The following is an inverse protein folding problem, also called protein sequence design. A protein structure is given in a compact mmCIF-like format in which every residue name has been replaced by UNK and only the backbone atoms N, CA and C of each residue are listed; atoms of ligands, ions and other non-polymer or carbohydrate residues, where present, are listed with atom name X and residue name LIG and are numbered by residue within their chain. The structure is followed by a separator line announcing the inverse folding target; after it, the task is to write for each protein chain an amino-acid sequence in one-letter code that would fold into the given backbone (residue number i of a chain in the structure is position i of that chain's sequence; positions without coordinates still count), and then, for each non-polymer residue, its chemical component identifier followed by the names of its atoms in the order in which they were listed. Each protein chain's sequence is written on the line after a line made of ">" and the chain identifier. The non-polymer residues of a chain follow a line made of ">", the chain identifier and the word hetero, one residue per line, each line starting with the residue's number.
data_IF_391963446727
#
_entry.id   IF_391963446727
#
_cell.length_a   1.000
_cell.length_b   1.000
_cell.length_c   1.000
_cell.angle_alpha   90.00
_cell.angle_beta   90.00
_cell.angle_gamma   90.00
#
_symmetry.space_group_name_H-M   'P 1'
#
loop_
_entity.id
_entity.type
_entity.pdbx_description
1 polymer ?
#
# COMPACT_ATOMS: atom_id res chain seq x y z
N UNK A 1 -18.70 -6.10 -3.42
CA UNK A 1 -18.39 -6.20 -2.41
C UNK A 1 -16.49 -5.88 -2.01
N UNK A 2 -16.19 -5.70 -0.93
CA UNK A 2 -14.64 -5.30 -1.00
C UNK A 2 -14.14 -5.95 0.65
N UNK A 3 -13.56 -6.64 0.40
CA UNK A 3 -12.81 -6.84 1.11
C UNK A 3 -11.33 -7.07 1.35
N UNK A 4 -10.78 -7.14 2.73
CA UNK A 4 -9.15 -7.45 2.63
C UNK A 4 -8.88 -8.98 3.21
N UNK A 5 -8.38 -9.58 2.72
CA UNK A 5 -7.89 -11.43 2.86
C UNK A 5 -6.38 -10.91 2.95
N UNK A 6 -6.16 -12.31 4.08
CA UNK A 6 -4.78 -12.37 4.37
C UNK A 6 -3.99 -12.86 3.39
N UNK A 7 -2.59 -12.39 2.89
CA UNK A 7 -1.91 -12.83 2.03
C UNK A 7 -1.42 -14.14 2.35
N UNK A 8 -1.20 -14.53 1.25
CA UNK A 8 -0.92 -16.36 1.12
C UNK A 8 0.89 -16.16 0.10
N UNK A 9 1.87 -16.75 0.87
CA UNK A 9 2.52 -16.72 -0.03
C UNK A 9 2.31 -17.00 -1.92
N UNK A 10 1.55 -18.03 -2.29
CA UNK A 10 1.33 -17.88 -3.53
C UNK A 10 0.78 -16.23 -4.22
N UNK A 11 0.49 -15.22 -3.42
CA UNK A 11 -0.20 -13.94 -3.64
C UNK A 11 0.97 -13.85 -4.04
N UNK A 12 2.49 -13.72 -3.56
CA UNK A 12 3.52 -12.90 -4.19
C UNK A 12 3.61 -12.28 -5.22
N UNK A 13 3.75 -13.28 -6.43
CA UNK A 13 4.29 -12.91 -7.73
C UNK A 13 2.83 -11.73 -8.08
N UNK A 14 1.61 -11.71 -7.61
CA UNK A 14 0.60 -10.96 -7.95
C UNK A 14 1.20 -9.54 -7.02
N UNK A 15 1.73 -9.50 -5.90
CA UNK A 15 2.25 -8.59 -5.23
C UNK A 15 3.23 -7.50 -6.23
N UNK A 16 4.39 -8.17 -6.62
CA UNK A 16 5.20 -8.04 -7.19
C UNK A 16 4.97 -7.12 -8.37
N UNK A 17 4.35 -8.06 -9.11
CA UNK A 17 3.50 -7.69 -10.84
C UNK A 17 2.87 -5.71 -10.43
N UNK A 18 2.28 -5.88 -9.27
CA UNK A 18 1.34 -4.64 -8.73
C UNK A 18 2.61 -3.81 -8.75
N UNK A 19 2.99 -3.71 -7.84
CA UNK A 19 4.50 -2.98 -7.35
C UNK A 19 5.16 -2.76 -8.41
N UNK A 20 5.41 -3.31 -9.74
CA UNK A 20 6.49 -3.12 -10.80
C UNK A 20 5.67 -2.57 -11.85
N UNK A 21 4.16 -2.40 -11.92
CA UNK A 21 3.69 -1.53 -12.21
C UNK A 21 3.05 -0.14 -11.87
N UNK A 22 3.47 -0.12 -10.76
CA UNK A 22 3.13 1.28 -10.34
C UNK A 22 4.53 1.97 -9.28
N UNK A 23 5.77 1.55 -9.46
CA UNK A 23 6.89 1.83 -8.63
C UNK A 23 7.42 3.34 -8.74
N UNK A 24 6.76 3.98 -9.75
CA UNK A 24 7.07 5.31 -9.60
C UNK A 24 6.55 6.17 -9.05
N UNK A 25 5.61 5.74 -8.45
CA UNK A 25 4.56 6.24 -7.16
C UNK A 25 4.99 5.36 -5.65
N UNK A 26 6.00 4.83 -5.96
CA UNK A 26 6.10 4.59 -4.35
C UNK A 26 7.82 5.18 -4.00
N UNK A 27 7.83 6.33 -2.82
CA UNK A 27 8.67 7.00 -2.52
C UNK A 27 10.54 6.06 -2.04
N UNK A 28 10.56 4.65 -2.06
CA UNK A 28 11.61 4.07 -1.79
C UNK A 28 11.37 3.40 -3.16
N UNK A 29 11.06 3.04 -3.63
CA UNK A 29 11.18 2.55 -4.95
C UNK A 29 11.57 3.48 -6.02
N UNK A 30 13.11 3.12 -6.85
CA UNK A 30 13.26 3.52 -7.51
C UNK A 30 13.37 2.96 -9.15
N UNK A 31 13.20 1.62 -9.26
CA UNK A 31 13.16 0.79 -10.17
C UNK A 31 12.59 -0.31 -9.73
N UNK A 32 11.98 -1.14 -10.97
CA UNK A 32 11.80 -2.39 -10.73
C UNK A 32 12.10 -3.55 -10.03
N UNK A 33 11.41 -4.42 -9.05
CA UNK A 33 11.89 -5.03 -8.38
C UNK A 33 12.38 -6.66 -9.41
N UNK A 34 13.35 -7.19 -8.96
CA UNK A 34 13.60 -8.96 -9.29
C UNK A 34 12.89 -9.42 -8.39
N UNK A 35 12.39 -10.49 -9.32
CA UNK A 35 11.65 -11.37 -8.17
C UNK A 35 12.13 -12.11 -6.99
N UNK A 36 13.31 -12.32 -6.81
CA UNK A 36 13.95 -12.56 -5.35
C UNK A 36 14.63 -11.37 -4.52
N UNK A 37 14.72 -10.39 -4.58
CA UNK A 37 14.80 -9.19 -4.43
C UNK A 37 13.14 -9.60 -3.27
N UNK A 38 12.19 -9.74 -4.18
CA UNK A 38 10.94 -9.15 -3.57
C UNK A 38 10.60 -10.22 -2.46
N UNK A 39 10.77 -11.69 -2.77
CA UNK A 39 10.65 -12.52 -1.99
C UNK A 39 11.23 -12.94 -0.96
N UNK A 40 12.67 -11.98 -1.30
CA UNK A 40 13.76 -11.83 -0.08
C UNK A 40 12.84 -10.82 1.28
N UNK A 41 12.35 -9.70 0.41
CA UNK A 41 11.63 -8.48 0.94
C UNK A 41 10.60 -9.61 2.02
N UNK A 42 9.65 -10.14 1.89
CA UNK A 42 8.50 -10.36 2.09
C UNK A 42 8.61 -11.03 3.49
N UNK A 43 9.94 -12.16 2.84
CA UNK A 43 10.42 -13.26 3.77
C UNK A 43 10.76 -12.57 5.44
N UNK A 44 11.26 -11.87 4.86
CA UNK A 44 11.70 -10.88 5.99
C UNK A 44 11.17 -10.26 6.95
N UNK A 45 9.77 -9.53 6.04
CA UNK A 45 8.78 -8.69 6.34
C UNK A 45 7.60 -9.86 7.61
N UNK A 46 7.58 -11.16 7.04
CA UNK A 46 6.86 -12.33 7.73
C UNK A 46 7.45 -12.06 8.97
N UNK A 47 8.41 -11.49 9.86
CA UNK A 47 9.43 -11.62 11.02
C UNK A 47 9.04 -10.64 11.62
N UNK A 48 8.64 -9.40 11.02
CA UNK A 48 8.32 -8.13 11.84
C UNK A 48 6.91 -7.76 12.12
N UNK A 49 7.35 -8.11 13.70
CA UNK A 49 5.58 -7.25 14.48
C UNK A 49 4.89 -6.10 14.07
N UNK A 50 5.22 -5.56 13.00
CA UNK A 50 4.72 -4.33 12.63
C UNK A 50 4.65 -4.01 11.36
N UNK A 51 4.42 -5.13 10.44
CA UNK A 51 4.31 -5.48 9.12
C UNK A 51 2.82 -6.11 9.33
N UNK A 52 2.03 -5.58 8.37
CA UNK A 52 0.33 -6.03 8.35
C UNK A 52 -0.06 -6.04 6.58
N UNK A 53 -0.32 -6.77 6.10
CA UNK A 53 -0.66 -6.61 4.55
C UNK A 53 -1.75 -7.79 4.17
N UNK A 54 -2.59 -7.42 2.92
CA UNK A 54 -3.74 -7.59 2.89
C UNK A 54 -3.75 -7.53 1.48
N UNK A 55 -4.34 -8.72 0.69
CA UNK A 55 -5.02 -8.44 -0.56
C UNK A 55 -6.68 -7.99 -0.97
N UNK A 56 -6.71 -7.12 -1.46
CA UNK A 56 -8.30 -6.48 -1.53
C UNK A 56 -8.60 -6.91 -2.92
N UNK A 57 -10.06 -8.01 -2.40
CA UNK A 57 -11.05 -8.55 -3.12
C UNK A 57 -11.89 -7.62 -2.98
N UNK A 58 -12.44 -7.71 -4.83
CA UNK A 58 -13.38 -6.70 -5.07
C UNK A 58 -14.35 -7.70 -5.64
N UNK A 59 -15.44 -8.47 -5.24
CA UNK A 59 -16.74 -9.51 -6.05
C UNK A 59 -16.04 -10.82 -6.22
N UNK A 60 -14.61 -11.23 -5.64
CA UNK A 60 -14.50 -12.49 -5.82
C UNK A 60 -13.43 -12.39 -6.63
N UNK A 61 -12.35 -11.12 -6.69
CA UNK A 61 -11.31 -10.88 -7.91
C UNK A 61 -10.79 -10.41 -7.01
N UNK A 62 -9.34 -10.49 -7.15
CA UNK A 62 -8.55 -9.65 -6.00
C UNK A 62 -7.65 -8.86 -7.26
N UNK A 63 -7.98 -7.71 -6.90
CA UNK A 63 -8.08 -6.62 -7.86
C UNK A 63 -6.81 -5.53 -7.21
N UNK A 64 -6.14 -5.89 -5.69
CA UNK A 64 -5.16 -4.73 -5.50
C UNK A 64 -4.41 -5.09 -4.04
N UNK A 65 -3.71 -4.75 -3.47
CA UNK A 65 -2.94 -4.52 -2.10
C UNK A 65 -3.17 -3.63 -1.07
N UNK A 66 -2.99 -3.87 -0.08
CA UNK A 66 -2.82 -3.06 1.21
C UNK A 66 -1.74 -3.17 1.81
N UNK A 67 -1.01 -2.65 2.64
CA UNK A 67 -0.26 -3.22 3.96
C UNK A 67 -0.08 -1.69 5.13
N UNK A 68 0.68 -1.97 6.37
CA UNK A 68 0.99 -1.21 6.86
C UNK A 68 2.26 -2.25 7.54
N UNK A 69 3.30 -0.78 7.71
CA UNK A 69 4.78 -1.41 7.74
C UNK A 69 4.66 0.19 8.73
N UNK A 70 5.16 0.08 9.75
CA UNK A 70 5.61 0.84 10.84
C UNK A 70 4.50 2.06 10.78
N UNK A 71 3.68 1.81 10.95
CA UNK A 71 2.27 2.52 10.92
C UNK A 71 2.12 3.33 9.48
N UNK A 72 3.34 3.01 8.49
CA UNK A 72 3.40 3.82 7.10
C UNK A 72 2.04 3.13 6.34
N UNK A 73 0.84 3.49 5.57
CA UNK A 73 -0.14 2.59 4.69
C UNK A 73 -0.05 2.96 3.15
N UNK A 74 -0.11 1.70 2.66
CA UNK A 74 0.38 1.62 1.30
C UNK A 74 -0.90 0.72 0.61
N UNK A 75 -1.29 1.64 -0.30
CA UNK A 75 -2.76 0.93 -1.12
C UNK A 75 -2.27 0.97 -2.67
N UNK A 76 -2.71 -0.22 -3.14
CA UNK A 76 -2.15 -0.34 -4.82
C UNK A 76 -3.79 -0.75 -5.82
N UNK A 77 -4.06 -0.47 -6.22
CA UNK A 77 -5.12 -1.46 -7.04
C UNK A 77 -5.02 -1.00 -8.20
N UNK A 78 -5.03 -2.64 -9.03
CA UNK A 78 -5.18 -2.91 -10.52
C UNK A 78 -5.60 -1.82 -11.68
N UNK A 79 -4.99 -1.15 -12.45
CA UNK A 79 -5.15 -0.51 -13.25
C UNK A 79 -6.66 -0.39 -13.53
N UNK A 80 -7.18 -1.50 -14.47
CA UNK A 80 -8.47 -1.98 -14.30
C UNK A 80 -9.68 -1.48 -13.45
N UNK A 81 -9.22 -1.54 -11.95
CA UNK A 81 -10.19 -0.84 -11.14
C UNK A 81 -10.03 0.02 -10.53
N UNK A 82 -9.58 0.75 -10.82
CA UNK A 82 -8.90 2.54 -10.41
C UNK A 82 -10.14 3.18 -11.01
N UNK A 83 -10.21 4.20 -10.50
CA UNK A 83 -11.31 5.58 -9.90
C UNK A 83 -12.99 4.88 -10.52
N UNK A 84 -12.83 3.52 -9.33
CA UNK A 84 -13.82 3.23 -9.16
C UNK A 84 -14.75 3.44 -7.73
N UNK A 85 -13.53 3.85 -6.54
CA UNK A 85 -14.04 4.07 -5.00
C UNK A 85 -13.52 2.99 -4.42
N UNK A 86 -12.61 1.84 -4.96
CA UNK A 86 -12.40 1.15 -4.11
C UNK A 86 -10.77 0.75 -3.22
N UNK A 87 -9.96 2.26 -3.61
CA UNK A 87 -9.02 2.23 -2.87
C UNK A 87 -9.04 2.94 -1.16
N UNK A 88 -10.51 3.91 -1.54
CA UNK A 88 -11.06 4.62 -0.51
C UNK A 88 -11.58 3.31 0.47
N UNK A 89 -12.17 2.94 -0.16
CA UNK A 89 -13.19 2.28 0.49
C UNK A 89 -12.38 0.94 1.47
N UNK A 90 -11.11 0.65 0.50
CA UNK A 90 -10.09 -0.03 0.90
C UNK A 90 -9.40 0.18 2.32
N UNK A 91 -8.44 1.52 1.87
CA UNK A 91 -8.24 2.51 3.06
C UNK A 91 -9.57 2.64 4.47
N UNK A 92 -10.45 2.69 4.42
CA UNK A 92 -11.55 2.85 5.26
C UNK A 92 -11.19 1.30 6.53
N UNK A 93 -11.52 0.00 5.76
CA UNK A 93 -11.22 -1.48 5.97
C UNK A 93 -9.73 -1.76 6.32
N UNK A 94 -8.91 -1.09 6.48
CA UNK A 94 -7.65 -1.06 6.41
C UNK A 94 -7.77 0.20 8.12
N UNK A 95 -8.36 0.90 8.20
CA UNK A 95 -8.88 1.75 9.50
C UNK A 95 -8.95 0.73 10.47
N UNK A 96 -10.22 0.14 10.08
CA UNK A 96 -10.55 -1.08 11.26
C UNK A 96 -9.83 -1.61 11.57
N UNK A 97 -8.99 -2.54 10.06
CA UNK A 97 -7.89 -3.33 10.75
C UNK A 97 -7.06 -3.17 11.53
N UNK A 98 -6.51 -1.53 11.53
CA UNK A 98 -5.31 -0.83 12.50
C UNK A 98 -5.93 -0.69 13.61
N UNK A 99 -7.32 -0.64 14.20
CA UNK A 99 -7.49 -0.37 15.28
C UNK A 99 -8.08 -1.48 15.95
N UNK A 100 -8.38 -3.24 15.63
CA UNK A 100 -8.37 -4.35 15.90
C UNK A 100 -6.64 -4.77 16.25
N UNK A 101 -5.58 -3.84 15.57
CA UNK A 101 -4.32 -4.26 15.82
C UNK A 101 -3.82 -3.60 17.02
N UNK A 102 -4.60 -1.85 17.63
CA UNK A 102 -4.19 -1.29 18.36
C UNK A 102 -3.38 -0.44 18.04
N UNK A 103 -3.51 -0.27 16.44
CA UNK A 103 -2.40 1.10 15.86
C UNK A 103 -3.15 2.33 16.14
N UNK A 104 -3.30 3.16 16.64
CA UNK A 104 -3.41 4.30 17.04
C UNK A 104 -3.35 5.65 16.48
N UNK A 105 -2.31 5.29 15.37
CA UNK A 105 -2.20 6.40 14.33
C UNK A 105 -1.66 5.71 12.68
N UNK A 106 -1.77 6.42 11.98
CA UNK A 106 -1.83 5.88 10.29
C UNK A 106 -0.73 7.08 10.14
N UNK A 107 0.21 6.68 9.26
CA UNK A 107 0.74 7.59 8.10
C UNK A 107 0.63 7.58 6.95
N UNK A 108 0.92 8.45 5.74
CA UNK A 108 1.07 8.00 4.30
C UNK A 108 2.23 9.01 3.92
N UNK A 109 3.08 8.29 3.12
CA UNK A 109 4.43 8.89 2.02
C UNK A 109 3.97 9.22 0.59
N UNK A 110 3.28 9.93 0.58
CA UNK A 110 2.93 10.23 -0.78
C UNK A 110 3.31 11.19 -2.06
N UNK A 111 4.25 10.58 -2.86
CA UNK A 111 5.03 11.30 -3.90
C UNK A 111 3.93 12.98 -4.46
N UNK A 112 4.98 14.02 -4.34
CA UNK A 112 4.11 15.20 -4.89
C UNK A 112 2.81 15.08 -6.14
N UNK A 113 3.73 14.33 -6.97
CA UNK A 113 2.96 14.37 -8.11
C UNK A 113 1.76 13.67 -8.44
N UNK A 114 1.83 12.38 -6.97
CA UNK A 114 0.86 11.61 -7.18
C UNK A 114 -0.67 12.03 -6.41
N UNK A 115 -1.28 13.02 -7.00
CA UNK A 115 -2.45 13.62 -6.97
C UNK A 115 -3.86 12.97 -6.44
N UNK A 116 -3.97 11.82 -7.32
CA UNK A 116 -4.88 10.68 -7.13
C UNK A 116 -4.66 9.43 -5.65
N UNK A 117 -3.38 9.21 -5.25
CA UNK A 117 -3.14 9.01 -3.60
C UNK A 117 -3.41 9.92 -2.73
N UNK A 118 -3.13 11.49 -3.15
CA UNK A 118 -2.86 12.52 -2.28
C UNK A 118 -4.49 12.73 -1.68
N UNK A 119 -6.02 12.82 -3.02
CA UNK A 119 -6.92 13.07 -2.68
C UNK A 119 -7.58 11.97 -1.85
N UNK A 120 -7.35 10.68 -1.67
CA UNK A 120 -7.93 9.57 -1.24
C UNK A 120 -7.72 9.82 0.04
N UNK A 121 -6.30 10.09 0.42
CA UNK A 121 -5.93 10.24 1.76
C UNK A 121 -6.53 11.33 2.37
N UNK A 122 -6.58 12.27 1.65
CA UNK A 122 -7.50 13.78 2.43
C UNK A 122 -8.91 13.45 2.46
N UNK A 123 -9.90 12.44 1.76
CA UNK A 123 -10.89 12.17 1.72
C UNK A 123 -10.84 11.17 3.16
N UNK A 124 -10.38 10.24 3.74
CA UNK A 124 -10.38 9.81 4.26
C UNK A 124 -9.72 10.44 5.92
N UNK A 125 -9.24 12.18 5.60
CA UNK A 125 -9.05 12.66 6.97
C UNK A 125 -7.47 12.78 7.41
N UNK A 126 -6.75 11.88 6.48
CA UNK A 126 -5.66 11.94 6.71
C UNK A 126 -5.12 13.49 6.54
N UNK A 127 -4.35 14.04 7.09
CA UNK A 127 -3.56 15.72 7.42
C UNK A 127 -2.15 15.57 6.91
N UNK A 128 -1.92 16.77 5.71
CA UNK A 128 -0.85 17.11 5.53
C UNK A 128 0.38 17.66 6.75
N UNK A 129 1.60 16.55 7.29
CA UNK A 129 1.92 17.07 8.48
C UNK A 129 3.67 17.76 8.26
N UNK A 130 3.98 17.12 7.22
CA UNK A 130 5.34 17.64 7.12
C UNK A 130 5.64 17.57 5.31
N UNK A 131 6.34 18.73 5.17
CA UNK A 131 6.87 19.30 3.72
C UNK A 131 8.31 18.49 3.58
N UNK A 132 8.33 17.36 2.70
CA UNK A 132 9.90 16.63 2.95
C UNK A 132 10.23 17.59 1.52
N UNK A 133 12.02 17.86 2.04
CA UNK A 133 12.89 18.64 0.37
C UNK A 133 14.45 17.54 0.47
N UNK A 134 13.98 17.72 -0.29
CA UNK A 134 15.76 16.83 -1.01
C UNK A 134 16.42 17.59 -2.16
N UNK A 135 17.46 17.42 -2.17
CA UNK A 135 18.62 17.61 -2.81
C UNK A 135 19.75 16.59 -3.48
N UNK A 136 19.72 15.88 -4.36
CA UNK A 136 20.95 15.18 -4.53
C UNK A 136 22.25 16.00 -4.88
N UNK A 137 23.55 15.41 -4.11
CA UNK A 137 24.54 15.92 -4.44
C UNK A 137 25.82 15.57 -5.10
N UNK A 138 26.39 16.20 -6.32
CA UNK A 138 26.81 15.18 -6.98
C UNK A 138 28.46 15.63 -6.64
#
# INVERSE_FOLDING_TARGET
>A
MIELIDVKKSDWNLILEMRNSFFENFYEQKKPLEINEHFDYLEKQSENPNFYHWIIQFDGKKVGYARILDNDVGIMIKKNFQNKGIASNSLKLVEEKAKLLGISKLKALVKFENYSSKKIFEKNNFKLKIYWYEKEIK
#
